data_IF_572264652484
#
_entry.id   IF_572264652484
#
_cell.length_a   1.000
_cell.length_b   1.000
_cell.length_c   1.000
_cell.angle_alpha   90.00
_cell.angle_beta   90.00
_cell.angle_gamma   90.00
#
_symmetry.space_group_name_H-M   'P 1'
#
loop_
_entity.id
_entity.type
_entity.pdbx_description
1 polymer ?
#
# COMPACT_ATOMS: atom_id res chain seq x y z
N UNK A 1 -26.81 13.99 -10.82
CA UNK A 1 -25.55 14.00 -9.98
C UNK A 1 -25.48 15.61 -9.34
N UNK A 2 -25.29 15.56 -8.14
CA UNK A 2 -25.31 17.57 -7.63
C UNK A 2 -23.99 17.58 -7.13
N UNK A 3 -24.00 19.01 -7.24
CA UNK A 3 -22.36 20.04 -7.03
C UNK A 3 -21.80 19.91 -5.47
N UNK A 4 -23.13 19.09 -5.02
CA UNK A 4 -22.25 18.75 -3.66
C UNK A 4 -21.71 17.28 -3.61
N UNK A 5 -22.01 16.13 -4.64
CA UNK A 5 -21.09 14.97 -5.22
C UNK A 5 -19.63 15.71 -5.64
N UNK A 6 -19.20 16.74 -6.32
CA UNK A 6 -18.09 16.95 -6.70
C UNK A 6 -17.44 17.76 -6.17
N UNK A 7 -17.83 18.85 -4.65
CA UNK A 7 -17.14 19.17 -3.57
C UNK A 7 -16.58 18.08 -3.05
N UNK A 8 -17.21 17.02 -2.24
CA UNK A 8 -17.15 15.73 -1.17
C UNK A 8 -15.58 15.46 -2.06
N UNK A 9 -15.91 14.81 -3.13
CA UNK A 9 -14.44 14.29 -4.01
C UNK A 9 -13.43 15.10 -3.78
N UNK A 10 -13.53 16.01 -4.46
CA UNK A 10 -12.25 17.11 -4.21
C UNK A 10 -11.69 17.64 -2.42
N UNK A 11 -12.60 17.09 -1.37
CA UNK A 11 -11.83 16.77 -0.21
C UNK A 11 -11.58 15.94 -0.19
N UNK A 12 -12.12 14.96 -0.21
CA UNK A 12 -11.61 13.43 -0.23
C UNK A 12 -10.00 13.34 -1.26
N UNK A 13 -10.04 13.53 -2.33
CA UNK A 13 -8.88 13.54 -3.13
C UNK A 13 -7.58 14.25 -2.40
N UNK A 14 -7.87 15.24 -1.73
CA UNK A 14 -7.23 16.19 -1.16
C UNK A 14 -6.96 16.30 0.46
N UNK A 15 -7.65 15.01 0.60
CA UNK A 15 -6.84 14.14 1.68
C UNK A 15 -6.70 12.80 1.81
N UNK A 16 -6.94 12.22 0.84
CA UNK A 16 -6.26 10.95 0.66
C UNK A 16 -4.70 10.71 -0.28
N UNK A 17 -4.38 12.36 -1.08
CA UNK A 17 -3.45 12.55 -1.40
C UNK A 17 -1.96 12.30 -0.53
N UNK A 18 -2.16 12.81 0.37
CA UNK A 18 -1.59 13.06 1.63
C UNK A 18 -0.92 11.59 2.36
N UNK A 19 -1.74 10.57 2.07
CA UNK A 19 -0.85 9.25 2.79
C UNK A 19 0.26 8.53 2.15
N UNK A 20 0.06 8.62 0.23
CA UNK A 20 0.90 7.74 -0.29
C UNK A 20 2.07 8.67 0.05
N UNK A 21 2.03 10.07 -0.04
CA UNK A 21 3.23 10.38 -0.22
C UNK A 21 3.99 10.76 1.09
N UNK A 22 3.16 10.35 2.82
CA UNK A 22 4.00 10.46 3.44
C UNK A 22 4.36 8.92 3.55
N UNK A 23 3.61 7.99 3.15
CA UNK A 23 3.94 6.63 3.28
C UNK A 23 5.25 6.16 2.49
N UNK A 24 5.97 7.15 1.58
CA UNK A 24 6.63 7.01 0.42
C UNK A 24 8.23 7.58 0.96
N UNK A 25 7.56 8.68 1.11
CA UNK A 25 8.80 9.77 2.38
C UNK A 25 8.90 8.77 3.71
N UNK A 26 8.48 8.07 4.41
CA UNK A 26 9.03 7.25 5.27
C UNK A 26 9.80 6.19 5.21
N UNK A 27 9.35 5.30 4.00
CA UNK A 27 9.86 4.05 2.89
C UNK A 27 11.35 4.59 2.93
N UNK A 28 11.53 5.99 2.31
CA UNK A 28 12.74 6.16 1.72
C UNK A 28 13.86 6.59 2.66
N UNK A 29 12.90 6.85 3.69
CA UNK A 29 14.02 7.27 5.27
C UNK A 29 14.47 5.84 5.49
N UNK A 30 13.53 4.95 5.79
CA UNK A 30 13.61 3.74 6.67
C UNK A 30 15.27 3.01 5.24
N UNK A 31 14.97 2.82 3.98
CA UNK A 31 15.86 2.64 3.40
C UNK A 31 16.78 3.30 3.14
N UNK A 32 17.03 4.61 3.33
CA UNK A 32 18.56 5.21 3.80
C UNK A 32 19.07 4.97 4.73
N UNK A 33 18.44 5.07 6.18
CA UNK A 33 18.99 4.64 7.14
C UNK A 33 19.67 2.82 7.49
N UNK A 34 18.66 1.48 6.29
CA UNK A 34 19.64 0.66 6.66
C UNK A 34 20.66 0.41 5.38
N UNK A 35 20.87 2.10 4.57
CA UNK A 35 21.60 1.81 3.21
C UNK A 35 21.25 1.39 2.04
N UNK A 36 19.75 0.51 2.09
CA UNK A 36 19.53 0.02 0.89
C UNK A 36 19.36 1.13 -0.77
N UNK A 37 20.04 0.66 -1.58
CA UNK A 37 20.26 1.63 -2.73
C UNK A 37 19.16 0.65 -3.92
N UNK A 38 18.35 1.76 -4.66
CA UNK A 38 17.34 1.29 -5.42
C UNK A 38 18.38 1.20 -6.42
N UNK A 39 18.80 -0.56 -6.57
CA UNK A 39 19.07 -1.01 -8.24
C UNK A 39 20.34 -2.35 -7.49
N UNK A 40 20.96 -2.41 -6.31
CA UNK A 40 21.96 -3.13 -5.78
C UNK A 40 21.67 -3.26 -4.18
N UNK A 41 20.62 -3.77 -3.94
CA UNK A 41 20.69 -4.66 -2.79
C UNK A 41 21.34 -5.45 -1.92
N UNK A 42 22.49 -5.19 -1.61
CA UNK A 42 23.40 -5.93 -0.32
C UNK A 42 23.04 -6.30 0.69
N UNK A 43 21.83 -7.62 1.08
CA UNK A 43 20.96 -7.65 2.09
C UNK A 43 22.85 -8.57 3.11
N UNK A 44 24.03 -8.92 2.23
CA UNK A 44 24.95 -9.37 3.22
C UNK A 44 25.15 -8.72 5.01
N UNK A 45 24.92 -7.45 4.21
CA UNK A 45 25.09 -6.98 5.88
C UNK A 45 24.24 -7.30 7.41
N UNK A 46 23.02 -7.51 6.78
CA UNK A 46 22.31 -7.73 7.78
C UNK A 46 22.38 -9.35 8.31
N UNK A 47 22.10 -9.74 9.17
CA UNK A 47 22.14 -11.10 10.10
C UNK A 47 20.40 -11.14 9.78
N UNK A 48 20.31 -12.83 10.19
CA UNK A 48 18.66 -13.30 10.00
C UNK A 48 17.17 -12.20 10.72
N UNK A 49 17.96 -12.13 11.85
CA UNK A 49 16.48 -11.78 12.85
C UNK A 49 16.69 -9.78 12.44
N UNK A 50 17.72 -9.04 11.61
CA UNK A 50 17.37 -7.78 11.06
C UNK A 50 16.60 -7.84 9.81
N UNK A 51 17.17 -9.51 8.91
CA UNK A 51 16.29 -9.04 8.03
C UNK A 51 14.85 -10.14 8.17
N UNK A 52 14.43 -10.47 9.23
CA UNK A 52 13.20 -10.66 9.60
C UNK A 52 12.45 -9.34 9.94
N UNK A 53 13.27 -8.91 10.34
CA UNK A 53 12.62 -6.95 11.13
C UNK A 53 12.44 -6.14 10.01
N UNK A 54 13.07 -5.88 8.68
CA UNK A 54 13.35 -5.26 7.72
C UNK A 54 12.32 -5.96 6.71
N UNK A 55 12.23 -7.08 6.26
CA UNK A 55 10.77 -8.30 5.74
C UNK A 55 9.33 -7.26 6.44
N UNK A 56 9.43 -7.78 7.33
CA UNK A 56 7.95 -7.11 7.98
C UNK A 56 7.72 -5.73 7.82
N UNK A 57 8.95 -4.94 8.34
CA UNK A 57 8.58 -3.68 8.12
C UNK A 57 8.29 -2.75 6.15
N UNK A 58 8.60 -3.52 5.68
CA UNK A 58 8.75 -3.16 4.49
C UNK A 58 7.34 -4.01 3.73
N UNK A 59 7.25 -4.87 4.26
CA UNK A 59 5.83 -5.75 4.47
C UNK A 59 4.51 -4.94 4.78
N UNK A 60 4.74 -4.44 5.94
CA UNK A 60 4.02 -3.14 6.72
C UNK A 60 3.73 -1.72 5.37
N UNK A 61 5.30 -1.84 5.23
CA UNK A 61 5.00 -0.18 4.18
C UNK A 61 4.08 -0.47 3.01
N UNK A 62 4.33 -1.93 2.20
CA UNK A 62 3.34 -2.13 1.02
C UNK A 62 1.92 -2.43 1.82
N UNK A 63 1.82 -2.91 2.21
CA UNK A 63 0.25 -3.12 2.64
C UNK A 63 -0.50 -1.58 3.04
N UNK A 64 0.55 -0.49 3.72
CA UNK A 64 0.20 0.53 3.99
C UNK A 64 -0.07 1.63 2.82
N UNK A 65 0.39 1.30 1.78
CA UNK A 65 0.64 2.42 0.63
C UNK A 65 -0.18 2.14 -0.25
N UNK A 66 -0.25 0.33 -0.28
CA UNK A 66 -1.67 -0.27 -1.21
C UNK A 66 -3.00 0.78 -0.69
N UNK A 67 -2.84 0.26 0.72
CA UNK A 67 -4.33 0.68 1.27
C UNK A 67 -4.80 1.92 0.62
N UNK A 68 -3.63 2.86 1.07
CA UNK A 68 -3.74 4.10 0.84
C UNK A 68 -3.87 4.88 -0.76
N UNK A 69 -2.99 3.88 -2.08
CA UNK A 69 -3.22 4.22 -3.51
C UNK A 69 -4.73 3.86 -3.73
N UNK A 70 -5.13 2.38 -2.99
CA UNK A 70 -6.67 2.11 -3.54
C UNK A 70 -7.50 3.14 -3.22
N UNK A 71 -7.61 3.92 -1.70
CA UNK A 71 -8.48 4.93 -1.28
C UNK A 71 -8.51 6.11 -2.69
N UNK A 72 -7.53 6.41 -2.79
CA UNK A 72 -7.47 7.75 -3.38
C UNK A 72 -7.90 6.91 -5.19
N UNK A 73 -7.37 6.22 -5.98
CA UNK A 73 -7.85 5.74 -7.27
C UNK A 73 -9.23 5.64 -7.05
N UNK A 74 -10.06 4.82 -6.17
CA UNK A 74 -11.43 4.42 -5.97
C UNK A 74 -12.05 6.05 -6.34
N UNK A 75 -11.49 7.08 -5.16
CA UNK A 75 -11.63 8.89 -5.51
C UNK A 75 -11.80 9.32 -6.90
N UNK A 76 -10.59 9.02 -7.56
CA UNK A 76 -10.27 9.18 -8.94
C UNK A 76 -11.42 9.09 -9.91
N UNK A 77 -11.34 7.67 -9.52
CA UNK A 77 -12.68 6.98 -10.64
C UNK A 77 -13.89 7.25 -10.42
N UNK A 78 -14.40 8.07 -9.45
CA UNK A 78 -15.78 8.33 -8.78
C UNK A 78 -15.83 9.29 -9.48
N UNK A 79 -14.90 10.10 -9.24
CA UNK A 79 -14.26 11.82 -10.08
C UNK A 79 -14.75 11.28 -11.78
N UNK A 80 -13.68 10.55 -12.57
CA UNK A 80 -14.22 10.33 -13.85
C UNK A 80 -15.41 10.59 -14.06
N UNK A 81 -16.23 8.86 -13.65
CA UNK A 81 -17.73 9.27 -13.66
C UNK A 81 -18.29 10.41 -13.51
N UNK A 82 -18.47 11.20 -12.83
CA UNK A 82 -18.55 12.64 -12.31
C UNK A 82 -18.74 13.82 -14.21
N UNK A 83 -16.89 13.52 -14.14
CA UNK A 83 -16.55 14.75 -15.71
C UNK A 83 -17.26 13.79 -16.68
N UNK A 84 -17.49 13.02 -16.51
CA UNK A 84 -18.71 11.64 -17.85
C UNK A 84 -19.64 11.94 -17.90
N UNK A 85 -20.30 12.14 -16.88
CA UNK A 85 -21.78 12.40 -16.92
C UNK A 85 -21.98 14.17 -16.91
N UNK A 86 -20.96 14.95 -16.49
CA UNK A 86 -20.99 16.36 -16.81
C UNK A 86 -20.02 17.04 -17.24
N UNK A 87 -19.99 17.90 -18.35
CA UNK A 87 -18.91 18.39 -18.76
C UNK A 87 -18.62 19.57 -18.27
N UNK A 88 -19.26 20.38 -17.40
CA UNK A 88 -19.10 21.41 -16.94
C UNK A 88 -17.52 21.11 -15.80
N UNK A 89 -17.68 20.25 -14.96
CA UNK A 89 -16.80 19.44 -13.91
C UNK A 89 -15.46 18.92 -14.69
N UNK A 90 -15.21 19.40 -15.85
CA UNK A 90 -13.70 19.10 -16.89
C UNK A 90 -13.31 20.43 -15.93
N UNK A 91 -13.45 21.55 -16.45
CA UNK A 91 -13.32 23.16 -16.06
C UNK A 91 -12.89 22.98 -14.80
N UNK A 92 -13.62 22.58 -13.73
CA UNK A 92 -13.92 22.54 -11.94
C UNK A 92 -12.40 21.81 -11.72
N UNK A 93 -12.12 19.76 -12.54
CA UNK A 93 -11.03 19.98 -12.37
C UNK A 93 -9.84 20.37 -13.12
N UNK A 94 -9.73 21.21 -13.97
CA UNK A 94 -8.43 21.91 -14.33
C UNK A 94 -8.15 22.96 -13.02
N UNK A 95 -8.82 23.28 -13.01
CA UNK A 95 -8.90 24.63 -11.77
C UNK A 95 -8.31 24.18 -10.68
N UNK A 96 -9.19 22.63 -9.97
CA UNK A 96 -8.78 22.13 -8.83
C UNK A 96 -6.77 21.99 -8.72
N UNK A 97 -6.83 21.43 -10.02
CA UNK A 97 -5.35 20.72 -10.28
C UNK A 97 -4.55 21.93 -10.03
N UNK A 98 -4.84 23.02 -11.04
CA UNK A 98 -3.85 24.01 -11.00
C UNK A 98 -3.80 24.72 -9.41
N UNK A 99 -4.77 24.84 -8.76
CA UNK A 99 -4.74 25.27 -7.57
C UNK A 99 -4.36 24.65 -6.18
N UNK A 100 -4.11 23.15 -6.79
CA UNK A 100 -3.61 22.34 -5.31
C UNK A 100 -2.95 21.14 -5.68
N UNK A 101 -2.28 21.49 -6.56
CA UNK A 101 -1.06 20.32 -7.40
C UNK A 101 -1.63 19.52 -7.75
N UNK A 102 -1.35 18.59 -8.93
CA UNK A 102 -1.64 17.30 -9.59
C UNK A 102 -1.12 16.44 -8.82
N UNK A 103 -2.37 15.55 -8.66
CA UNK A 103 -2.19 14.74 -7.39
C UNK A 103 -2.52 13.31 -8.64
N UNK A 104 -2.63 13.12 -9.58
CA UNK A 104 -2.14 12.19 -10.62
C UNK A 104 -0.70 12.02 -10.61
N UNK A 105 0.18 12.85 -10.71
CA UNK A 105 1.58 12.00 -10.12
C UNK A 105 1.85 11.34 -9.01
N UNK A 106 1.46 11.59 -7.48
CA UNK A 106 1.29 10.93 -6.46
C UNK A 106 0.55 9.70 -6.82
N UNK A 107 -0.30 9.70 -7.53
CA UNK A 107 -1.21 8.22 -8.09
C UNK A 107 0.12 7.30 -8.92
N UNK A 108 0.53 7.61 -9.66
CA UNK A 108 1.90 7.56 -10.35
C UNK A 108 2.88 6.73 -9.71
N UNK A 109 3.57 8.14 -9.25
CA UNK A 109 4.37 7.45 -8.00
C UNK A 109 4.58 6.21 -6.95
N UNK A 110 3.21 6.20 -6.71
CA UNK A 110 2.91 5.10 -5.23
C UNK A 110 2.92 3.70 -6.26
N UNK A 111 2.46 3.68 -7.40
CA UNK A 111 2.70 2.57 -8.73
C UNK A 111 4.15 1.66 -8.20
N UNK A 112 4.79 2.96 -8.70
CA UNK A 112 5.99 3.06 -8.94
C UNK A 112 7.04 2.14 -7.91
N UNK A 113 6.47 2.96 -6.68
CA UNK A 113 7.01 2.74 -5.30
C UNK A 113 6.73 1.59 -4.54
N UNK A 114 5.49 0.54 -5.17
CA UNK A 114 4.82 -0.50 -5.03
C UNK A 114 5.91 -1.63 -5.66
N UNK A 115 5.79 -1.40 -6.79
CA UNK A 115 6.88 -2.16 -7.73
C UNK A 115 8.15 -2.19 -7.10
N UNK A 116 9.13 -1.13 -6.58
CA UNK A 116 10.32 -1.06 -5.98
C UNK A 116 9.90 -2.04 -4.15
N UNK A 117 8.89 -1.79 -4.29
CA UNK A 117 8.94 -2.40 -2.54
C UNK A 117 8.53 -4.57 -2.88
N UNK A 118 7.95 -4.60 -4.22
CA UNK A 118 7.76 -6.10 -4.62
C UNK A 118 9.39 -6.10 -4.79
N UNK A 119 9.93 -5.51 -5.49
CA UNK A 119 11.37 -6.37 -5.93
C UNK A 119 12.24 -6.31 -4.26
N UNK A 120 12.12 -5.49 -3.84
CA UNK A 120 13.08 -5.57 -2.54
C UNK A 120 12.38 -6.94 -1.87
N UNK A 121 10.91 -7.47 -1.50
CA UNK A 121 10.74 -8.01 -0.42
C UNK A 121 11.20 -9.51 -1.16
N UNK A 122 11.33 -9.60 -3.13
CA UNK A 122 11.68 -10.78 -3.66
C UNK A 122 12.84 -11.23 -3.47
N UNK A 123 13.65 -9.73 -3.59
CA UNK A 123 15.44 -10.28 -3.49
C UNK A 123 15.94 -10.16 -1.93
N UNK A 124 14.73 -10.00 -0.96
CA UNK A 124 15.17 -10.20 0.43
C UNK A 124 14.52 -11.85 0.65
N UNK A 125 13.54 -12.66 0.18
CA UNK A 125 12.80 -13.81 0.04
C UNK A 125 14.23 -14.60 -0.65
N UNK A 126 14.97 -13.89 -1.62
CA UNK A 126 16.12 -14.86 -2.00
C UNK A 126 17.30 -15.18 -1.42
N UNK A 127 17.26 -13.67 -0.30
CA UNK A 127 18.46 -14.33 0.79
C UNK A 127 17.78 -15.28 1.62
N UNK A 128 17.46 -14.99 2.18
CA UNK A 128 16.31 -16.50 3.13
C UNK A 128 16.87 -17.83 2.43
N UNK A 129 16.25 -18.07 1.45
CA UNK A 129 16.31 -19.43 0.67
C UNK A 129 17.50 -19.72 0.55
N UNK A 130 18.47 -18.37 0.35
CA UNK A 130 20.03 -18.89 0.28
C UNK A 130 20.57 -19.53 1.59
N UNK A 131 20.11 -18.91 2.33
CA UNK A 131 20.60 -19.03 3.90
C UNK A 131 19.84 -20.13 4.42
N UNK A 132 19.17 -20.75 4.46
CA UNK A 132 18.90 -22.46 4.33
C UNK A 132 17.98 -21.68 5.47
N UNK A 133 17.47 -20.15 5.65
CA UNK A 133 16.40 -19.67 6.94
C UNK A 133 14.95 -19.84 6.64
N UNK A 134 14.11 -19.87 6.94
CA UNK A 134 12.40 -20.67 6.67
C UNK A 134 11.89 -19.15 6.35
N UNK A 135 11.58 -18.52 4.89
CA UNK A 135 11.01 -17.66 4.36
C UNK A 135 10.09 -17.81 5.60
N UNK A 136 9.47 -16.27 6.27
CA UNK A 136 8.84 -16.07 7.18
C UNK A 136 6.82 -16.12 6.08
N UNK A 137 6.91 -17.43 5.76
CA UNK A 137 5.90 -17.40 5.59
C UNK A 137 4.44 -16.98 6.01
N UNK A 138 3.32 -16.67 5.74
CA UNK A 138 2.17 -16.21 6.44
C UNK A 138 1.53 -17.74 6.83
N UNK A 139 1.98 -18.39 7.92
CA UNK A 139 1.30 -19.32 8.40
C UNK A 139 0.08 -18.93 9.22
N UNK A 140 -0.76 -18.97 8.45
CA UNK A 140 -1.96 -19.37 9.21
C UNK A 140 -1.81 -21.18 9.35
N UNK A 141 -0.87 -21.53 9.76
CA UNK A 141 -1.09 -22.50 10.45
C UNK A 141 -2.10 -22.63 11.63
N UNK A 142 -3.16 -23.26 11.58
CA UNK A 142 -3.99 -23.78 12.39
C UNK A 142 -3.22 -25.12 12.76
N UNK A 143 -2.59 -25.12 13.75
CA UNK A 143 -2.23 -26.00 14.72
C UNK A 143 -3.57 -26.47 15.34
N UNK A 144 -4.34 -28.39 14.82
CA UNK A 144 -4.92 -28.84 15.22
C UNK A 144 -4.57 -29.71 16.38
N UNK A 145 -4.55 -29.27 17.48
CA UNK A 145 -3.87 -29.95 19.11
C UNK A 145 -5.89 -29.52 19.87
N UNK A 146 -6.45 -30.79 20.10
CA UNK A 146 -7.57 -30.54 20.84
C UNK A 146 -6.24 -31.42 22.82
N UNK A 147 -6.80 -30.58 23.58
CA UNK A 147 -7.16 -31.12 24.57
C UNK A 147 -7.59 -29.57 25.88
N UNK A 148 -8.66 -29.76 25.91
CA UNK A 148 -9.23 -29.72 27.87
C UNK A 148 -8.84 -28.25 28.16
N UNK A 149 -10.43 -27.77 28.20
CA UNK A 149 -10.66 -26.08 28.74
C UNK A 149 -10.33 -26.27 30.35
N UNK A 150 -10.27 -24.93 30.99
CA UNK A 150 -11.09 -24.45 31.33
C UNK A 150 -11.21 -22.62 31.50
N UNK A 151 -12.19 -22.05 30.74
CA UNK A 151 -13.04 -20.94 31.04
C UNK A 151 -12.13 -19.71 31.89
N UNK A 152 -11.84 -18.32 31.03
CA UNK A 152 -12.43 -17.07 31.92
C UNK A 152 -12.01 -15.94 30.69
N UNK A 153 -13.33 -15.40 30.37
CA UNK A 153 -13.20 -13.80 30.32
C UNK A 153 -12.34 -13.23 29.52
N UNK A 154 -12.66 -12.65 28.13
CA UNK A 154 -12.22 -11.33 27.56
C UNK A 154 -13.13 -10.55 26.06
N UNK A 155 -13.93 -9.72 26.26
CA UNK A 155 -14.30 -9.41 25.30
C UNK A 155 -13.00 -8.51 24.29
N UNK A 156 -12.46 -8.72 23.26
CA UNK A 156 -12.08 -7.81 22.03
C UNK A 156 -12.89 -8.35 20.82
N UNK A 157 -12.96 -7.08 20.42
CA UNK A 157 -13.83 -7.45 19.03
C UNK A 157 -12.73 -7.70 17.64
N UNK A 158 -12.69 -8.96 17.03
CA UNK A 158 -12.05 -9.46 15.97
C UNK A 158 -12.77 -8.43 14.88
N UNK A 159 -12.00 -7.85 14.28
CA UNK A 159 -12.39 -7.57 12.60
C UNK A 159 -11.95 -8.63 11.86
N UNK A 160 -12.78 -9.37 11.02
CA UNK A 160 -12.54 -10.28 9.67
C UNK A 160 -11.63 -10.14 9.12
N UNK A 161 -10.50 -10.60 9.46
CA UNK A 161 -9.36 -11.45 8.36
C UNK A 161 -9.91 -12.02 6.60
N UNK A 162 -10.13 -11.45 5.67
CA UNK A 162 -11.02 -12.30 4.61
C UNK A 162 -10.09 -11.15 3.27
N UNK A 163 -9.16 -11.20 2.77
CA UNK A 163 -8.78 -10.17 1.33
C UNK A 163 -8.65 -11.42 0.79
N UNK A 164 -9.80 -11.76 -0.31
CA UNK A 164 -9.79 -12.41 -1.59
C UNK A 164 -9.09 -11.36 -2.43
N UNK A 165 -8.63 -11.86 -3.63
CA UNK A 165 -8.48 -12.03 -4.79
C UNK A 165 -7.04 -11.06 -5.11
N UNK A 166 -6.15 -11.37 -6.10
CA UNK A 166 -5.26 -11.29 -7.01
C UNK A 166 -5.68 -10.36 -7.90
N UNK A 167 -5.06 -9.02 -7.68
CA UNK A 167 -5.75 -7.90 -8.75
C UNK A 167 -4.75 -7.81 -9.59
N UNK A 168 -4.72 -8.07 -10.79
CA UNK A 168 -4.07 -8.31 -12.03
C UNK A 168 -4.22 -6.60 -12.88
N UNK A 169 -3.25 -6.01 -12.50
CA UNK A 169 -2.67 -4.20 -13.05
C UNK A 169 -2.32 -4.25 -14.41
N UNK A 170 -3.30 -5.10 -15.27
CA UNK A 170 -2.82 -4.94 -16.62
C UNK A 170 -4.29 -3.88 -17.37
N UNK A 171 -4.87 -3.54 -16.66
CA UNK A 171 -5.96 -2.38 -16.78
C UNK A 171 -6.22 -1.02 -16.69
N UNK A 172 -5.10 -0.37 -16.61
CA UNK A 172 -5.17 1.29 -16.10
C UNK A 172 -4.49 2.23 -17.24
N UNK A 173 -4.17 1.90 -18.00
CA UNK A 173 -3.69 3.12 -19.27
C UNK A 173 -4.65 2.83 -20.34
N UNK A 174 -5.53 3.00 -20.42
CA UNK A 174 -6.22 3.52 -21.91
C UNK A 174 -7.37 5.44 -21.27
#
# INVERSE_FOLDING_TARGET
MSTTDSVVIRRQIGLFKKLPLRYVSSLNQTLNECKIQSGQTNFSQFDDSQMESLCSELGTFKSNLLCAYSRIIKTHSKWLTLKKSNSSESDTFEEYIANYSDYRKTISDSVLQLKNLDSLLTSANCVFHNRGVRVPSDSSDKEDLAVTQPNHNSVVPQLPRTFPYSISWRFLFV
#
